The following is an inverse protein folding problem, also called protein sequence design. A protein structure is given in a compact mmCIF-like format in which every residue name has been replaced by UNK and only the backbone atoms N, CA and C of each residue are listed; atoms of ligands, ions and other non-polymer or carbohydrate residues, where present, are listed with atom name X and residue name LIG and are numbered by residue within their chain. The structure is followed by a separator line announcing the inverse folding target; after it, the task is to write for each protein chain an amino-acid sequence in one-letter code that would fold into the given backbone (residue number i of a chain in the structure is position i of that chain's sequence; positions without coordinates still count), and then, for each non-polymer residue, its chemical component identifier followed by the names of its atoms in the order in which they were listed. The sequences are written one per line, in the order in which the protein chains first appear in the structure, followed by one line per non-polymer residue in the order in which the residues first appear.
data_IF_614297205422
#
_entry.id   IF_614297205422
#
_cell.length_a   1.000
_cell.length_b   1.000
_cell.length_c   1.000
_cell.angle_alpha   90.00
_cell.angle_beta   90.00
_cell.angle_gamma   90.00
#
_symmetry.space_group_name_H-M   'P 1'
#
loop_
_entity.id
_entity.type
_entity.pdbx_description
1 polymer ?
#
# COMPACT_ATOMS: atom_id res chain seq x y z
N UNK A 1 15.50 -16.18 -22.12
CA UNK A 1 14.23 -16.74 -21.38
C UNK A 1 13.57 -15.49 -21.07
N UNK A 2 12.03 -15.78 -20.17
CA UNK A 2 11.32 -14.83 -19.82
C UNK A 2 11.20 -15.05 -18.13
N UNK A 3 10.76 -13.88 -17.63
CA UNK A 3 10.56 -14.13 -16.32
C UNK A 3 8.95 -13.54 -16.09
N UNK A 4 7.84 -13.79 -15.31
CA UNK A 4 6.82 -12.78 -15.19
C UNK A 4 6.78 -12.21 -13.82
N UNK A 5 6.87 -11.17 -13.29
CA UNK A 5 6.21 -10.50 -11.90
C UNK A 5 4.58 -10.19 -12.02
N UNK A 6 3.90 -10.21 -11.08
CA UNK A 6 2.47 -9.90 -11.07
C UNK A 6 2.23 -9.16 -9.81
N UNK A 7 2.18 -8.26 -9.65
CA UNK A 7 1.53 -7.41 -7.90
C UNK A 7 0.45 -7.00 -7.83
N UNK A 8 -0.13 -8.09 -7.86
CA UNK A 8 -1.61 -7.69 -7.15
C UNK A 8 -2.33 -7.26 -6.00
N UNK A 9 -2.52 -5.83 -6.17
CA UNK A 9 -3.31 -4.77 -4.73
C UNK A 9 -4.75 -4.80 -5.04
N UNK A 10 -5.24 -3.71 -4.03
CA UNK A 10 -6.23 -2.65 -3.78
C UNK A 10 -6.72 -2.07 -4.66
N UNK A 11 -6.00 -1.74 -5.28
CA UNK A 11 -6.37 -0.55 -5.98
C UNK A 11 -5.80 -1.01 -7.85
N UNK A 12 -4.64 -1.55 -7.84
CA UNK A 12 -4.02 -1.78 -9.54
C UNK A 12 -3.41 -2.94 -9.28
N UNK A 13 -3.11 -3.30 -10.47
CA UNK A 13 -2.61 -4.86 -10.40
C UNK A 13 -1.54 -4.38 -11.61
N UNK A 14 -0.04 -4.83 -11.24
CA UNK A 14 1.36 -4.38 -11.78
C UNK A 14 1.58 -5.98 -12.56
N UNK A 15 1.88 -5.70 -14.01
CA UNK A 15 2.22 -6.93 -14.60
C UNK A 15 3.89 -6.93 -15.24
N UNK A 16 4.94 -7.29 -14.99
CA UNK A 16 6.06 -7.14 -15.30
C UNK A 16 6.91 -8.13 -16.13
N UNK A 17 7.17 -8.30 -16.94
CA UNK A 17 8.18 -9.14 -17.63
C UNK A 17 9.55 -8.68 -17.63
N UNK A 18 10.49 -9.89 -17.39
CA UNK A 18 11.63 -9.06 -17.36
C UNK A 18 12.56 -10.57 -18.21
N UNK A 19 13.78 -10.27 -18.97
CA UNK A 19 14.45 -11.64 -19.77
C UNK A 19 15.34 -11.83 -18.66
N UNK A 20 16.18 -12.84 -18.80
CA UNK A 20 17.52 -13.67 -18.41
C UNK A 20 18.43 -13.04 -17.43
N UNK A 21 18.83 -11.33 -18.31
CA UNK A 21 19.44 -10.54 -17.66
C UNK A 21 18.91 -9.78 -16.47
N UNK A 22 17.57 -9.74 -16.19
CA UNK A 22 16.87 -8.75 -15.60
C UNK A 22 16.40 -7.59 -16.24
N UNK A 23 16.68 -7.23 -17.54
CA UNK A 23 16.14 -6.33 -18.44
C UNK A 23 14.53 -6.61 -18.29
N UNK A 24 13.82 -5.24 -17.93
CA UNK A 24 12.72 -5.02 -18.17
C UNK A 24 11.88 -4.72 -19.42
N UNK A 25 11.44 -6.11 -20.28
CA UNK A 25 10.98 -6.26 -21.92
C UNK A 25 9.28 -5.52 -21.81
N UNK A 26 8.69 -5.29 -20.76
CA UNK A 26 7.22 -4.78 -20.52
C UNK A 26 6.82 -4.53 -19.36
N UNK A 27 5.95 -3.76 -19.56
CA UNK A 27 5.11 -3.54 -17.91
C UNK A 27 3.87 -3.05 -18.38
N UNK A 28 2.86 -3.39 -18.33
CA UNK A 28 1.29 -2.97 -17.94
C UNK A 28 0.74 -2.71 -16.49
N UNK A 29 -0.50 -1.97 -16.50
CA UNK A 29 -1.41 -1.76 -15.33
C UNK A 29 -2.45 -1.70 -15.54
N UNK A 30 -3.08 -2.90 -14.88
CA UNK A 30 -4.93 -3.03 -14.86
C UNK A 30 -4.90 -2.68 -13.51
N UNK A 31 -6.61 -2.41 -13.10
CA UNK A 31 -7.37 -2.42 -12.05
C UNK A 31 -7.08 -3.24 -11.31
N UNK A 32 -7.87 -3.33 -9.86
CA UNK A 32 -7.88 -3.68 -8.85
C UNK A 32 -7.95 -5.58 -8.90
N UNK A 33 -7.31 -6.25 -8.88
CA UNK A 33 -7.30 -7.89 -8.56
C UNK A 33 -8.15 -7.82 -7.66
N UNK A 34 -8.53 -7.06 -6.25
CA UNK A 34 -8.86 -7.53 -5.27
C UNK A 34 -10.03 -8.36 -4.94
N UNK A 35 -10.28 -9.44 -4.65
CA UNK A 35 -12.20 -10.14 -4.83
C UNK A 35 -12.78 -9.63 -4.45
N UNK A 36 -12.58 -8.89 -3.52
CA UNK A 36 -14.16 -8.50 -2.33
C UNK A 36 -14.58 -7.56 -3.36
N UNK A 37 -13.68 -6.78 -4.62
CA UNK A 37 -13.90 -5.88 -5.38
C UNK A 37 -14.77 -6.22 -6.41
N UNK A 38 -14.35 -6.95 -7.09
CA UNK A 38 -14.28 -7.89 -8.48
C UNK A 38 -15.17 -8.85 -8.60
N UNK A 39 -15.17 -10.08 -7.69
CA UNK A 39 -15.23 -11.09 -7.92
C UNK A 39 -13.97 -12.13 -8.37
N UNK A 40 -14.18 -13.42 -8.57
CA UNK A 40 -13.14 -14.49 -8.48
C UNK A 40 -13.31 -14.70 -9.97
N UNK A 41 -14.14 -14.20 -10.81
CA UNK A 41 -14.23 -14.22 -12.43
C UNK A 41 -14.24 -13.37 -13.04
N UNK A 42 -14.10 -12.18 -12.54
CA UNK A 42 -13.15 -10.86 -13.19
C UNK A 42 -11.89 -10.92 -12.85
N UNK A 43 -11.73 -11.54 -11.36
CA UNK A 43 -9.73 -11.59 -11.13
C UNK A 43 -9.57 -12.69 -12.16
N UNK A 44 -9.77 -13.82 -12.34
CA UNK A 44 -9.35 -14.82 -13.12
C UNK A 44 -9.07 -13.81 -14.60
N UNK A 45 -10.09 -13.65 -15.45
CA UNK A 45 -10.01 -12.57 -16.48
C UNK A 45 -8.84 -11.26 -16.73
N UNK A 46 -9.14 -10.70 -15.42
CA UNK A 46 -7.53 -9.66 -15.21
C UNK A 46 -6.23 -10.43 -15.77
N UNK A 47 -6.11 -11.37 -14.85
CA UNK A 47 -4.79 -12.22 -14.96
C UNK A 47 -4.67 -12.89 -16.28
N UNK A 48 -5.80 -12.99 -16.90
CA UNK A 48 -5.70 -14.03 -17.99
C UNK A 48 -5.21 -12.07 -19.30
N UNK A 49 -6.07 -11.70 -19.24
CA UNK A 49 -5.76 -10.41 -20.39
C UNK A 49 -4.61 -9.84 -19.72
N UNK A 50 -4.32 -9.40 -18.41
CA UNK A 50 -2.80 -9.13 -18.02
C UNK A 50 -1.54 -9.40 -18.52
N UNK A 51 -1.57 -11.37 -18.66
CA UNK A 51 -0.73 -12.16 -19.23
C UNK A 51 -0.98 -11.85 -20.44
N UNK A 52 -1.58 -11.78 -21.33
CA UNK A 52 -1.32 -11.62 -23.01
C UNK A 52 -1.62 -10.08 -23.49
N UNK A 53 -1.53 -8.94 -22.70
CA UNK A 53 -0.88 -7.71 -22.90
C UNK A 53 0.26 -7.72 -22.50
N UNK A 54 0.45 -8.08 -21.76
CA UNK A 54 1.85 -7.64 -21.26
C UNK A 54 3.06 -8.88 -22.52
N UNK A 55 2.53 -9.66 -22.36
CA UNK A 55 3.23 -10.18 -23.58
C UNK A 55 3.38 -9.77 -25.06
N UNK A 56 2.09 -9.19 -25.58
CA UNK A 56 2.21 -8.62 -26.93
C UNK A 56 2.79 -7.16 -26.51
N UNK A 57 3.15 -6.62 -25.75
CA UNK A 57 3.61 -5.35 -25.77
C UNK A 57 4.99 -5.68 -25.47
N UNK A 58 5.69 -6.65 -24.94
CA UNK A 58 7.37 -7.27 -25.05
C UNK A 58 7.46 -8.06 -26.40
N UNK A 59 6.46 -8.66 -26.94
CA UNK A 59 6.64 -9.61 -28.50
C UNK A 59 6.87 -10.41 -28.36
N UNK A 60 6.43 -11.34 -27.37
CA UNK A 60 6.88 -12.85 -27.22
C UNK A 60 5.07 -13.36 -26.94
N UNK A 61 5.79 -14.85 -27.04
CA UNK A 61 4.54 -15.78 -26.76
C UNK A 61 4.55 -15.84 -25.58
N UNK A 62 2.98 -16.11 -24.60
CA UNK A 62 2.99 -16.72 -23.36
C UNK A 62 4.24 -18.10 -22.79
N UNK A 63 4.07 -19.05 -24.60
CA UNK A 63 5.28 -20.46 -23.66
C UNK A 63 6.75 -19.73 -23.50
N UNK A 64 7.22 -18.50 -23.79
CA UNK A 64 8.42 -18.40 -24.17
C UNK A 64 8.62 -17.88 -22.12
N UNK A 65 7.80 -17.37 -21.63
CA UNK A 65 7.92 -17.50 -20.37
C UNK A 65 8.21 -18.65 -19.60
N UNK A 66 9.55 -18.47 -18.81
CA UNK A 66 10.24 -19.86 -18.21
C UNK A 66 9.35 -19.93 -16.76
N UNK A 67 9.20 -19.21 -15.84
CA UNK A 67 8.32 -18.62 -14.61
C UNK A 67 7.26 -17.38 -14.60
N UNK A 68 6.56 -17.42 -13.53
CA UNK A 68 5.58 -16.51 -12.86
C UNK A 68 5.73 -16.97 -11.23
N UNK A 69 5.62 -15.32 -10.88
CA UNK A 69 5.49 -14.83 -9.62
C UNK A 69 4.27 -14.38 -9.76
N UNK A 70 3.20 -14.84 -8.47
CA UNK A 70 1.82 -13.91 -8.75
C UNK A 70 1.76 -13.61 -7.69
N UNK A 71 1.76 -12.18 -7.14
CA UNK A 71 1.84 -12.31 -5.57
C UNK A 71 0.16 -11.16 -5.48
N UNK A 72 -0.92 -12.01 -4.72
CA UNK A 72 -2.08 -11.42 -4.40
C UNK A 72 -2.20 -10.95 -3.19
N UNK A 73 -3.03 -9.49 -2.66
CA UNK A 73 -3.33 -8.99 -1.99
C UNK A 73 -4.21 -9.94 -1.26
N UNK A 74 -4.05 -10.60 -0.18
CA UNK A 74 -4.89 -11.40 0.90
C UNK A 74 -4.31 -12.75 0.75
N UNK A 75 -3.67 -13.18 -0.52
CA UNK A 75 -3.72 -14.67 -0.24
C UNK A 75 -2.71 -15.25 1.23
N UNK A 76 -2.41 -15.81 1.39
CA UNK A 76 -2.05 -16.74 2.45
C UNK A 76 -2.74 -15.98 4.30
N UNK A 77 -3.46 -15.37 4.01
CA UNK A 77 -4.06 -14.85 5.31
C UNK A 77 -5.66 -15.05 5.55
N UNK A 78 -6.38 -15.64 4.59
CA UNK A 78 -8.09 -15.78 5.12
C UNK A 78 -7.99 -17.55 4.47
N UNK A 79 -8.21 -18.80 5.24
CA UNK A 79 -8.22 -19.69 5.07
C UNK A 79 -9.54 -20.22 4.39
N UNK A 80 -10.53 -19.19 4.38
CA UNK A 80 -11.90 -19.41 3.04
C UNK A 80 -11.67 -19.13 1.85
N UNK A 81 -10.48 -18.23 1.41
CA UNK A 81 -10.58 -17.76 0.19
C UNK A 81 -9.13 -18.76 -0.66
N UNK A 82 -8.32 -18.86 0.43
CA UNK A 82 -7.27 -19.91 -0.33
C UNK A 82 -7.55 -20.59 -1.61
N UNK A 83 -8.73 -21.42 -1.43
CA UNK A 83 -8.48 -21.94 -2.65
C UNK A 83 -9.59 -21.51 -3.59
N UNK A 84 -10.34 -20.59 -3.61
CA UNK A 84 -10.86 -20.03 -4.61
C UNK A 84 -9.24 -18.91 -5.14
N UNK A 85 -8.81 -18.58 -4.52
CA UNK A 85 -7.61 -17.91 -5.36
C UNK A 85 -6.34 -18.87 -5.80
N UNK A 86 -6.50 -19.91 -5.79
CA UNK A 86 -5.68 -21.01 -6.04
C UNK A 86 -6.45 -21.52 -7.36
N UNK A 87 -7.78 -21.51 -7.46
CA UNK A 87 -8.51 -22.06 -8.89
C UNK A 87 -8.27 -20.81 -9.60
N UNK A 88 -8.90 -19.98 -9.17
CA UNK A 88 -8.53 -18.66 -10.29
C UNK A 88 -7.47 -17.98 -11.20
N UNK A 89 -6.12 -18.63 -10.07
CA UNK A 89 -4.56 -17.96 -10.42
C UNK A 89 -4.60 -19.64 -11.38
N UNK A 90 -4.86 -20.54 -11.06
CA UNK A 90 -4.72 -21.89 -12.09
C UNK A 90 -5.38 -21.63 -13.53
N UNK A 91 -6.41 -21.37 -13.18
CA UNK A 91 -7.35 -20.60 -14.47
C UNK A 91 -6.84 -19.98 -15.68
N UNK A 92 -5.97 -19.17 -15.02
CA UNK A 92 -5.41 -18.32 -15.78
C UNK A 92 -3.76 -18.52 -16.12
N UNK A 93 -2.86 -19.58 -15.21
CA UNK A 93 -1.66 -19.44 -15.49
C UNK A 93 -1.80 -21.07 -15.75
N UNK A 94 -3.01 -22.19 -16.36
CA UNK A 94 -2.36 -23.36 -16.15
C UNK A 94 -1.79 -23.96 -17.58
N UNK A 95 -0.53 -22.81 -18.49
CA UNK A 95 -0.14 -23.21 -19.23
C UNK A 95 1.71 -22.96 -19.42
N UNK A 96 1.93 -22.48 -17.84
CA UNK A 96 3.16 -21.62 -17.39
C UNK A 96 3.20 -22.67 -16.00
N UNK A 97 4.21 -22.46 -15.66
CA UNK A 97 4.72 -22.55 -14.42
C UNK A 97 5.18 -21.34 -13.76
N UNK A 98 4.26 -21.38 -12.55
CA UNK A 98 4.19 -20.42 -11.68
C UNK A 98 4.37 -20.44 -9.80
N UNK A 99 3.98 -19.54 -9.10
CA UNK A 99 4.09 -19.75 -7.66
C UNK A 99 3.11 -18.35 -7.16
N UNK A 100 2.39 -18.92 -7.07
CA UNK A 100 0.81 -17.91 -6.08
C UNK A 100 1.97 -17.55 -4.51
N UNK A 101 1.62 -16.24 -4.68
CA UNK A 101 2.39 -15.41 -2.96
C UNK A 101 1.20 -14.71 -3.20
N UNK A 102 2.04 -13.80 -1.92
CA UNK A 102 1.19 -12.57 -1.36
C UNK A 102 1.68 -10.92 -1.77
N UNK A 103 1.00 -9.80 -1.83
CA UNK A 103 1.73 -8.98 -2.33
C UNK A 103 2.95 -8.42 -1.10
N UNK A 104 2.94 -9.05 0.51
CA UNK A 104 3.72 -8.76 1.02
C UNK A 104 5.27 -9.23 0.68
N UNK A 105 5.61 -10.89 -0.01
CA UNK A 105 6.67 -11.43 -0.64
C UNK A 105 7.19 -10.29 -1.52
N UNK A 106 6.23 -10.03 -2.49
CA UNK A 106 6.66 -8.65 -3.42
C UNK A 106 6.97 -7.72 -2.92
N UNK A 107 6.67 -6.74 -2.24
CA UNK A 107 7.36 -6.14 -1.17
C UNK A 107 8.96 -6.36 -1.02
N UNK A 108 8.78 -7.41 -0.47
CA UNK A 108 10.02 -7.75 0.35
C UNK A 108 11.43 -8.20 -0.45
N UNK A 109 10.82 -8.58 -1.67
CA UNK A 109 11.90 -9.28 -2.78
C UNK A 109 12.27 -8.10 -3.40
N UNK A 110 10.86 -6.84 -4.10
CA UNK A 110 11.40 -5.77 -4.23
C UNK A 110 12.03 -4.48 -3.92
N UNK A 111 12.32 -4.31 -2.73
CA UNK A 111 12.84 -3.69 -1.82
C UNK A 111 14.25 -3.91 -1.07
N UNK A 112 14.63 -5.33 -1.32
CA UNK A 112 15.81 -6.26 -1.08
C UNK A 112 16.22 -6.87 -2.17
N UNK A 113 15.64 -6.35 -3.46
CA UNK A 113 16.82 -7.76 -4.28
C UNK A 113 16.68 -8.66 -3.80
N UNK A 114 15.53 -9.40 -3.48
CA UNK A 114 15.46 -10.83 -3.10
C UNK A 114 15.94 -11.40 -2.25
N UNK A 115 17.15 -10.17 -1.53
CA UNK A 115 18.05 -10.94 -0.42
C UNK A 115 17.11 -10.61 0.77
N UNK A 116 17.81 -11.06 1.77
CA UNK A 116 17.10 -11.49 3.45
C UNK A 116 17.44 -10.18 4.26
N UNK A 117 16.27 -9.84 4.56
CA UNK A 117 16.94 -8.39 5.41
C UNK A 117 15.22 -8.01 5.70
N UNK A 118 15.04 -6.41 5.99
CA UNK A 118 13.78 -5.99 6.60
C UNK A 118 13.35 -5.06 6.01
N UNK A 119 11.99 -5.07 5.54
CA UNK A 119 11.20 -4.01 4.88
C UNK A 119 10.09 -3.03 5.86
N UNK A 120 10.30 -1.99 5.60
CA UNK A 120 9.63 -1.38 6.38
C UNK A 120 8.14 -0.33 5.48
N UNK A 121 7.25 -0.21 5.34
CA UNK A 121 6.01 0.21 4.55
C UNK A 121 5.68 1.62 5.51
N UNK A 122 5.63 2.69 5.13
CA UNK A 122 5.08 3.88 6.27
C UNK A 122 4.51 4.87 4.88
N UNK A 123 3.26 4.32 4.73
CA UNK A 123 2.11 4.84 3.59
C UNK A 123 1.42 5.67 4.57
N UNK A 124 -0.07 5.97 3.74
CA UNK A 124 -1.20 5.64 4.32
C UNK A 124 -1.35 4.89 5.87
N UNK A 125 -1.04 3.87 5.86
CA UNK A 125 -1.05 2.97 7.09
C UNK A 125 0.49 1.93 6.84
N UNK A 126 0.73 1.65 8.09
CA UNK A 126 2.65 1.32 8.19
C UNK A 126 2.59 -0.52 9.04
N UNK A 127 3.44 -1.03 8.03
CA UNK A 127 3.85 -2.57 8.34
C UNK A 127 5.29 -2.76 8.53
N UNK A 128 6.31 -3.52 9.29
CA UNK A 128 7.43 -3.82 8.90
C UNK A 128 7.38 -5.77 8.48
N UNK A 129 8.48 -6.01 7.77
CA UNK A 129 8.28 -7.60 7.80
C UNK A 129 9.81 -7.89 7.42
N UNK A 130 9.71 -9.03 7.75
CA UNK A 130 11.54 -9.32 7.28
C UNK A 130 11.15 -11.20 7.05
N UNK A 131 12.26 -11.00 6.39
CA UNK A 131 12.83 -12.36 6.18
C UNK A 131 14.14 -13.04 6.85
N UNK A 132 14.16 -13.37 7.26
CA UNK A 132 15.71 -13.88 8.61
C UNK A 132 16.13 -14.84 7.64
N UNK A 133 17.18 -14.95 7.81
CA UNK A 133 18.35 -15.95 7.11
C UNK A 133 18.06 -17.36 7.09
N UNK A 134 17.23 -18.02 7.92
CA UNK A 134 16.62 -19.57 7.67
C UNK A 134 15.47 -19.31 6.97
N UNK A 135 15.40 -18.01 6.46
CA UNK A 135 13.52 -18.32 5.32
C UNK A 135 12.34 -17.58 5.86
N UNK A 136 12.34 -17.49 7.53
CA UNK A 136 11.18 -17.73 8.03
C UNK A 136 10.59 -16.31 7.46
N UNK A 137 9.72 -15.74 7.62
CA UNK A 137 8.88 -14.29 7.22
C UNK A 137 8.48 -14.15 8.91
N UNK A 138 9.14 -13.05 9.35
CA UNK A 138 8.45 -12.38 10.46
C UNK A 138 7.31 -10.99 9.43
N UNK A 139 6.65 -10.44 10.86
CA UNK A 139 6.00 -9.13 10.71
C UNK A 139 5.86 -8.56 11.81
N UNK A 140 5.62 -7.63 11.93
CA UNK A 140 4.98 -6.29 13.24
C UNK A 140 4.43 -5.18 12.55
N UNK A 141 2.95 -4.60 13.53
CA UNK A 141 2.23 -3.76 12.87
C UNK A 141 1.43 -4.06 11.77
N UNK A 142 1.22 -3.25 10.77
CA UNK A 142 0.04 -3.37 10.07
C UNK A 142 -1.50 -4.37 10.57
N UNK A 143 -1.66 -3.99 11.62
CA UNK A 143 -3.07 -4.06 12.29
C UNK A 143 -4.74 -2.90 11.75
N UNK A 144 -3.72 -2.31 10.81
CA UNK A 144 -4.95 -1.12 10.18
C UNK A 144 -5.00 -0.11 10.91
N UNK A 145 -5.70 1.43 10.62
CA UNK A 145 -5.40 2.33 11.18
C UNK A 145 -6.07 2.19 12.87
N UNK A 146 -7.43 1.62 13.18
CA UNK A 146 -7.96 1.32 14.36
C UNK A 146 -7.38 0.94 15.34
N UNK A 147 -6.46 -0.17 15.40
CA UNK A 147 -5.67 -1.20 16.07
C UNK A 147 -4.03 -0.86 16.27
N UNK A 148 -3.59 0.14 15.40
CA UNK A 148 -2.16 -0.18 15.00
C UNK A 148 -1.89 1.12 13.93
N UNK A 149 -0.69 0.75 12.79
CA UNK A 149 -0.31 1.73 11.82
C UNK A 149 0.83 3.25 12.24
N UNK A 150 1.23 2.81 13.38
CA UNK A 150 2.13 3.52 14.09
C UNK A 150 3.65 4.21 13.22
N UNK A 151 3.75 5.43 12.86
CA UNK A 151 4.96 5.95 12.18
C UNK A 151 4.02 6.33 10.55
N UNK A 152 2.61 5.71 10.21
CA UNK A 152 1.65 6.28 9.09
C UNK A 152 1.37 7.01 9.25
N UNK A 153 1.10 7.63 7.84
CA UNK A 153 0.65 9.13 7.45
C UNK A 153 -0.62 9.44 8.34
N UNK A 154 -1.49 8.13 8.36
CA UNK A 154 -2.40 8.31 8.80
C UNK A 154 -2.29 8.63 10.60
N UNK A 155 -1.83 7.79 11.16
CA UNK A 155 -1.13 8.05 12.46
C UNK A 155 -0.73 9.71 12.59
N UNK A 156 0.17 10.41 12.04
CA UNK A 156 1.03 11.46 11.95
C UNK A 156 -0.39 12.29 11.78
N UNK A 157 -1.38 12.42 11.00
CA UNK A 157 -2.63 12.66 10.43
C UNK A 157 -3.29 13.04 11.49
N UNK A 158 -3.57 11.88 12.74
CA UNK A 158 -4.63 12.40 13.17
C UNK A 158 -3.88 12.67 15.22
N UNK A 159 -2.20 12.43 14.83
CA UNK A 159 -1.79 13.37 16.01
C UNK A 159 -1.73 14.83 15.84
N UNK A 160 -2.04 15.50 14.24
CA UNK A 160 -1.31 16.60 14.32
C UNK A 160 -3.06 17.07 14.66
N UNK A 161 -4.05 16.58 13.97
CA UNK A 161 -5.61 17.19 14.04
C UNK A 161 -5.61 17.19 15.83
N UNK A 162 -5.50 16.03 16.84
CA UNK A 162 -5.44 15.74 18.05
C UNK A 162 -4.53 16.96 18.71
N UNK A 163 -3.77 17.63 18.03
CA UNK A 163 -2.73 18.40 18.70
C UNK A 163 -3.09 20.30 18.50
N UNK A 164 -3.85 20.01 17.11
CA UNK A 164 -4.67 21.27 16.88
C UNK A 164 -5.65 21.21 17.98
N UNK A 165 -6.64 20.50 18.38
CA UNK A 165 -7.93 20.42 19.03
C UNK A 165 -6.98 20.36 20.42
N UNK A 166 -5.79 20.56 21.40
CA UNK A 166 -5.37 20.94 21.89
C UNK A 166 -4.60 22.08 22.23
N UNK A 167 -4.34 22.47 21.25
CA UNK A 167 -4.23 23.97 21.25
C UNK A 167 -5.36 24.97 21.06
N UNK A 168 -6.63 24.24 20.19
CA UNK A 168 -7.69 25.49 20.78
C UNK A 168 -8.21 25.43 21.65
N UNK A 169 -8.02 24.58 22.58
CA UNK A 169 -8.61 24.35 24.07
C UNK A 169 -7.94 24.65 25.37
N UNK A 170 -6.13 24.94 24.90
CA UNK A 170 -5.45 25.70 25.69
C UNK A 170 -4.42 24.24 26.51
N UNK A 171 -5.05 23.48 26.41
CA UNK A 171 -3.83 22.39 26.74
C UNK A 171 -2.89 22.38 26.24
N UNK A 172 -2.68 23.26 25.20
CA UNK A 172 -1.41 22.66 24.73
C UNK A 172 -1.05 24.28 24.10
N UNK A 173 -0.58 25.04 24.01
CA UNK A 173 0.67 26.66 23.70
C UNK A 173 0.13 26.18 21.71
N UNK A 174 -0.48 27.09 21.24
CA UNK A 174 -0.82 27.43 19.77
C UNK A 174 0.93 27.80 18.88
N UNK A 175 0.93 27.30 18.12
CA UNK A 175 1.97 27.20 17.19
C UNK A 175 1.90 27.30 16.33
N UNK A 176 2.65 27.53 15.26
CA UNK A 176 2.32 27.08 13.90
C UNK A 176 1.84 26.18 13.01
N UNK A 177 1.84 25.42 13.69
CA UNK A 177 1.04 23.99 13.28
C UNK A 177 -0.14 24.70 13.50
N UNK A 178 -0.94 24.97 14.56
CA UNK A 178 -2.21 25.57 14.50
C UNK A 178 -2.45 26.53 13.28
N UNK A 179 -1.84 27.65 13.37
CA UNK A 179 -2.02 28.95 12.28
C UNK A 179 -2.13 27.66 10.84
N UNK A 180 -0.77 26.89 10.09
CA UNK A 180 -1.55 25.99 9.44
C UNK A 180 -2.32 25.27 8.87
N UNK A 181 -3.52 24.84 9.92
CA UNK A 181 -4.15 24.32 9.98
C UNK A 181 -5.86 24.95 9.45
N UNK A 182 -5.86 25.79 10.22
CA UNK A 182 -6.52 27.13 10.24
C UNK A 182 -6.56 27.55 8.48
N UNK A 183 -5.42 27.70 8.14
CA UNK A 183 -5.28 28.40 6.77
C UNK A 183 -5.66 27.22 5.87
N UNK A 184 -4.95 26.01 6.10
CA UNK A 184 -5.42 25.11 5.04
C UNK A 184 -7.01 24.49 5.08
N UNK A 185 -7.92 24.75 6.19
CA UNK A 185 -9.12 24.65 6.26
C UNK A 185 -10.00 26.03 6.48
N UNK A 186 -9.79 26.79 6.12
CA UNK A 186 -10.30 28.11 5.86
C UNK A 186 -11.10 28.33 7.08
N UNK A 187 -11.11 27.84 7.83
CA UNK A 187 -11.54 28.19 9.09
C UNK A 187 -11.54 29.12 10.19
N UNK A 188 -12.04 30.17 10.73
CA UNK A 188 -12.15 31.47 11.77
C UNK A 188 -12.48 30.44 13.14
N UNK A 189 -13.76 29.85 13.17
CA UNK A 189 -13.76 29.37 14.23
C UNK A 189 -13.30 27.94 14.65
N UNK A 190 -12.08 27.64 16.13
CA UNK A 190 -11.90 26.21 15.84
C UNK A 190 -12.48 24.98 16.09
N UNK A 191 -13.99 25.30 16.21
CA UNK A 191 -14.70 24.45 16.59
C UNK A 191 -15.31 23.99 14.54
N UNK A 192 -14.95 24.60 14.17
CA UNK A 192 -15.41 23.85 12.46
C UNK A 192 -14.76 22.67 12.19
N UNK A 193 -13.14 22.81 12.75
CA UNK A 193 -13.04 21.31 12.19
C UNK A 193 -13.49 19.89 12.91
N UNK A 194 -14.21 20.37 13.78
CA UNK A 194 -15.71 19.20 14.16
C UNK A 194 -16.88 18.83 12.88
N UNK A 195 -17.01 19.77 11.87
CA UNK A 195 -17.63 19.88 10.70
C UNK A 195 -16.67 19.13 9.59
N UNK A 196 -15.77 19.93 9.47
CA UNK A 196 -15.35 19.35 8.65
C UNK A 196 -15.19 17.54 8.52
N UNK A 197 -14.44 17.62 9.94
CA UNK A 197 -14.01 15.98 10.09
C UNK A 197 -15.30 14.74 10.06
N UNK A 198 -16.16 15.47 10.61
CA UNK A 198 -17.17 14.60 10.83
C UNK A 198 -18.81 14.10 9.32
N UNK A 199 -18.55 15.72 8.73
CA UNK A 199 -19.54 15.71 7.44
C UNK A 199 -18.61 16.09 6.51
N UNK A 200 -17.53 16.67 6.31
CA UNK A 200 -17.06 17.06 4.86
C UNK A 200 -16.19 15.99 4.59
N UNK A 201 -15.64 15.20 5.46
CA UNK A 201 -14.17 13.82 4.98
C UNK A 201 -15.00 12.94 5.70
N UNK A 202 -16.10 12.73 6.21
CA UNK A 202 -16.86 11.64 6.67
C UNK A 202 -15.79 11.03 7.57
N UNK A 203 -14.74 11.34 8.24
CA UNK A 203 -13.64 9.99 8.60
C UNK A 203 -12.54 9.49 8.01
N UNK A 204 -12.63 9.62 6.75
CA UNK A 204 -12.09 9.35 5.70
C UNK A 204 -9.90 9.61 5.75
N UNK A 205 -9.73 8.01 6.17
CA UNK A 205 -8.56 7.77 6.01
C UNK A 205 -7.27 8.26 5.50
N UNK A 206 -7.69 8.56 4.13
CA UNK A 206 -6.82 8.91 3.05
C UNK A 206 -7.05 10.71 3.52
N UNK A 207 -8.07 11.23 3.38
CA UNK A 207 -7.99 12.60 3.69
C UNK A 207 -7.18 12.75 5.14
N UNK A 208 -7.39 12.09 6.21
CA UNK A 208 -7.07 12.18 7.62
C UNK A 208 -5.68 12.05 7.41
N UNK A 209 -5.06 11.29 6.72
CA UNK A 209 -3.40 11.09 6.31
C UNK A 209 -2.80 12.31 5.63
N UNK A 210 -3.53 12.97 4.96
CA UNK A 210 -2.67 14.62 4.25
C UNK A 210 -2.81 15.14 5.34
N UNK A 211 -2.92 15.24 6.61
CA UNK A 211 -2.60 16.36 7.75
C UNK A 211 -1.06 15.83 7.94
N UNK A 212 -0.78 14.54 7.92
CA UNK A 212 0.63 14.87 7.81
C UNK A 212 1.79 15.60 6.84
N UNK A 213 1.18 15.97 6.11
CA UNK A 213 2.13 17.40 4.80
C UNK A 213 1.73 18.07 5.75
N UNK A 214 0.64 18.32 6.12
CA UNK A 214 0.77 19.87 6.94
C UNK A 214 1.41 19.83 8.04
N UNK A 215 1.60 19.09 8.67
CA UNK A 215 2.77 18.47 9.89
C UNK A 215 4.12 18.20 9.16
N UNK A 216 4.68 18.19 8.20
CA UNK A 216 5.99 18.44 7.92
C UNK A 216 6.02 19.52 7.50
N UNK A 217 5.02 20.15 7.04
CA UNK A 217 5.46 21.64 6.58
C UNK A 217 5.33 22.67 7.90
N UNK A 218 5.21 22.08 8.81
CA UNK A 218 5.17 22.87 10.05
C UNK A 218 6.57 22.64 10.80
N UNK A 219 6.60 21.38 10.66
CA UNK A 219 8.98 20.88 10.95
C UNK A 219 9.39 21.90 10.32
N UNK A 220 9.14 21.77 8.84
CA UNK A 220 9.92 22.84 8.11
C UNK A 220 10.49 23.99 8.44
N UNK A 221 9.33 24.47 8.58
CA UNK A 221 8.79 25.81 9.27
C UNK A 221 9.43 26.04 10.92
N UNK A 222 9.80 25.22 11.23
CA UNK A 222 10.72 25.42 12.38
C UNK A 222 9.42 25.14 13.53
N UNK A 223 8.44 24.36 13.68
CA UNK A 223 7.56 24.27 15.05
C UNK A 223 8.06 23.03 15.31
N UNK A 224 8.70 22.87 17.18
CA UNK A 224 9.07 21.98 17.79
C UNK A 224 7.81 20.99 18.02
N UNK A 225 7.08 21.58 18.32
CA UNK A 225 5.54 20.59 18.49
C UNK A 225 5.26 19.51 17.43
N UNK A 226 4.95 20.16 16.17
CA UNK A 226 5.13 19.81 15.11
C UNK A 226 6.17 18.59 14.89
N UNK A 227 7.42 18.85 15.15
CA UNK A 227 8.64 17.94 15.11
C UNK A 227 8.62 16.64 15.79
N UNK A 228 7.84 17.01 17.00
CA UNK A 228 7.65 15.53 18.62
C UNK A 228 6.67 15.21 17.93
N UNK A 229 5.57 15.34 17.02
CA UNK A 229 4.92 13.92 16.41
C UNK A 229 5.41 12.88 14.97
N UNK A 230 6.98 13.78 14.93
CA UNK A 230 7.42 12.66 14.08
C UNK A 230 8.46 11.63 14.99
N UNK A 231 8.73 12.00 16.33
CA UNK A 231 9.75 11.52 17.26
C UNK A 231 9.24 10.54 17.79
#
# INVERSE_FOLDING_TARGET
MYFLGVDGGGTKTTFTLVDEELNIVGTITKGTCHYNQIGFDNLTKLLITGLEEVCKDAKINVEEITYAFVGLAGYGKIKEVLYALEVATKNAYSHINYTLGNDVEIALAGSLNGEKGINIIAGTGSIAQALDKDGNLHRCGGWGYVLGDEGSAYYIGMATLKMFTMQSDGRCSKTKLYDLIKRHLNIENDYDIIKYVNDEIQGDRIEIAKFATICLKAVIEGDNTASKIFD
#
